data_IF_074608577932
#
_entry.id   IF_074608577932
#
_cell.length_a   1.000
_cell.length_b   1.000
_cell.length_c   1.000
_cell.angle_alpha   90.00
_cell.angle_beta   90.00
_cell.angle_gamma   90.00
#
_symmetry.space_group_name_H-M   'P 1'
#
loop_
_entity.id
_entity.type
_entity.pdbx_description
1 polymer ?
#
# COMPACT_ATOMS: atom_id res chain seq x y z
N UNK A 1 -13.55 9.85 34.18
CA UNK A 1 -13.73 10.84 32.93
C UNK A 1 -12.61 10.11 31.75
N UNK A 2 -13.72 9.45 30.89
CA UNK A 2 -12.51 9.06 30.15
C UNK A 2 -12.02 9.61 29.13
N UNK A 3 -11.56 10.22 28.76
CA UNK A 3 -10.93 11.16 27.30
C UNK A 3 -10.61 10.03 26.12
N UNK A 4 -11.63 11.12 25.22
CA UNK A 4 -11.72 10.04 23.51
C UNK A 4 -10.12 9.81 22.84
N UNK A 5 -10.72 7.99 22.79
CA UNK A 5 -9.20 7.62 22.45
C UNK A 5 -8.70 8.05 20.88
N UNK A 6 -10.29 9.09 20.24
CA UNK A 6 -10.15 9.66 18.78
C UNK A 6 -9.00 10.86 19.05
N UNK A 7 -9.03 11.31 20.27
CA UNK A 7 -7.89 12.68 20.87
C UNK A 7 -6.54 12.38 21.01
N UNK A 8 -6.14 11.26 21.12
CA UNK A 8 -4.84 10.84 21.87
C UNK A 8 -4.44 10.15 19.70
N UNK A 9 -5.05 9.48 19.29
CA UNK A 9 -4.59 8.84 18.19
C UNK A 9 -3.93 10.27 17.06
N UNK A 10 -4.82 11.14 16.95
CA UNK A 10 -4.64 12.58 16.23
C UNK A 10 -3.76 13.36 16.51
N UNK A 11 -3.08 13.33 17.73
CA UNK A 11 -2.08 14.00 18.36
C UNK A 11 -1.02 12.96 18.24
N UNK A 12 -0.76 11.92 18.20
CA UNK A 12 0.50 11.41 18.23
C UNK A 12 0.95 10.69 16.84
N UNK A 13 -0.50 11.03 15.55
CA UNK A 13 -0.31 10.96 14.24
C UNK A 13 0.96 12.65 13.80
N UNK A 14 0.63 13.49 14.51
CA UNK A 14 1.18 14.68 14.21
C UNK A 14 2.89 14.58 15.06
N UNK A 15 2.74 14.59 15.78
CA UNK A 15 4.29 14.02 16.60
C UNK A 15 5.27 13.41 16.08
N UNK A 16 4.93 11.97 15.32
CA UNK A 16 4.98 11.10 14.43
C UNK A 16 5.45 11.36 13.27
N UNK A 17 4.88 11.87 12.67
CA UNK A 17 5.06 12.79 11.33
C UNK A 17 5.68 14.06 10.91
N UNK A 18 5.91 14.70 12.60
CA UNK A 18 6.85 15.82 12.71
C UNK A 18 8.20 14.88 13.35
N UNK A 19 8.31 13.93 14.17
CA UNK A 19 9.76 12.96 14.22
C UNK A 19 10.23 12.80 12.90
N UNK A 20 9.64 11.30 12.14
CA UNK A 20 9.30 10.51 11.05
C UNK A 20 10.31 12.08 9.70
N UNK A 21 9.74 13.28 9.94
CA UNK A 21 10.79 14.15 9.15
C UNK A 21 11.56 15.03 9.07
N UNK A 22 11.72 15.23 10.50
CA UNK A 22 13.11 15.51 10.74
C UNK A 22 14.34 14.86 11.03
N UNK A 23 14.04 13.57 10.73
CA UNK A 23 15.22 12.66 10.78
C UNK A 23 15.19 11.67 9.66
N UNK A 24 14.85 11.93 8.74
CA UNK A 24 15.17 10.67 7.70
C UNK A 24 15.57 11.81 6.25
N UNK A 25 17.70 11.65 6.50
CA UNK A 25 17.83 11.51 5.18
C UNK A 25 17.97 10.70 4.38
N UNK A 26 17.10 9.15 4.58
CA UNK A 26 17.47 7.63 4.61
C UNK A 26 16.16 7.40 3.74
N UNK A 27 16.03 6.56 2.93
CA UNK A 27 15.39 6.14 1.96
C UNK A 27 14.54 4.86 2.49
N UNK A 28 15.55 3.86 3.58
CA UNK A 28 15.56 2.85 4.03
C UNK A 28 15.24 3.31 5.75
N UNK A 29 14.31 3.24 6.39
CA UNK A 29 14.26 3.09 7.86
C UNK A 29 13.64 2.24 8.95
N UNK A 30 14.21 1.68 9.80
CA UNK A 30 13.79 0.54 10.46
C UNK A 30 12.50 1.13 11.28
N UNK A 31 11.55 0.02 11.11
CA UNK A 31 10.38 0.13 11.88
C UNK A 31 10.63 -0.13 13.29
N UNK A 32 11.09 -1.32 13.23
CA UNK A 32 11.06 -2.54 14.86
C UNK A 32 12.10 -2.18 14.86
N UNK A 33 12.46 -2.47 17.02
CA UNK A 33 13.41 -2.65 17.67
C UNK A 33 14.40 -3.53 16.83
N UNK A 34 14.05 -5.00 16.59
CA UNK A 34 14.95 -5.63 15.94
C UNK A 34 15.77 -5.23 14.94
N UNK A 35 15.14 -4.34 14.57
CA UNK A 35 15.99 -3.64 13.31
C UNK A 35 17.02 -2.52 13.20
N UNK A 36 16.86 -2.06 14.69
CA UNK A 36 17.90 -1.57 15.20
C UNK A 36 19.14 -1.67 16.02
N UNK A 37 19.21 -3.25 15.73
CA UNK A 37 20.07 -3.24 17.09
C UNK A 37 20.80 -4.92 17.50
N UNK A 38 20.24 -6.13 16.13
CA UNK A 38 20.45 -7.38 16.55
C UNK A 38 21.54 -7.89 15.88
N UNK A 39 22.66 -8.19 17.10
CA UNK A 39 23.72 -8.91 16.40
C UNK A 39 23.50 -10.39 15.88
N UNK A 40 22.54 -11.07 15.69
CA UNK A 40 22.28 -12.14 15.53
C UNK A 40 21.75 -11.80 13.70
N UNK A 41 22.28 -12.94 12.67
CA UNK A 41 21.72 -12.57 11.78
C UNK A 41 20.12 -12.91 11.63
N UNK A 42 19.32 -11.98 11.23
CA UNK A 42 17.67 -12.25 11.15
C UNK A 42 16.99 -12.00 9.83
N UNK A 43 16.37 -12.64 9.42
CA UNK A 43 15.42 -12.53 8.16
C UNK A 43 15.38 -10.88 8.25
N UNK A 44 15.26 -10.02 7.04
CA UNK A 44 14.91 -8.50 6.67
C UNK A 44 13.64 -8.88 5.88
N UNK A 45 13.02 -7.78 6.14
CA UNK A 45 11.75 -7.80 5.32
C UNK A 45 11.86 -6.46 4.90
N UNK A 46 11.47 -5.86 3.36
CA UNK A 46 11.56 -4.75 2.90
C UNK A 46 10.46 -4.12 2.40
N UNK A 47 9.37 -2.84 3.01
CA UNK A 47 8.48 -2.49 2.21
C UNK A 47 7.99 -1.41 2.42
N UNK A 48 7.62 -0.98 1.11
CA UNK A 48 7.59 0.38 0.05
C UNK A 48 5.95 0.73 0.99
N UNK A 49 5.86 1.70 1.36
CA UNK A 49 5.06 2.92 1.69
C UNK A 49 3.52 2.89 1.05
N UNK A 50 2.72 3.39 1.40
CA UNK A 50 1.46 3.71 1.10
C UNK A 50 1.53 5.14 0.23
N UNK A 51 0.20 5.32 -0.23
CA UNK A 51 0.69 6.90 -0.86
C UNK A 51 0.88 7.89 0.25
N UNK A 52 0.95 8.16 1.69
CA UNK A 52 1.13 8.65 2.26
C UNK A 52 2.98 9.05 2.43
N UNK A 53 3.49 7.81 1.74
CA UNK A 53 4.61 8.53 1.49
C UNK A 53 5.79 8.00 2.86
N UNK A 54 5.26 7.71 3.98
CA UNK A 54 5.71 7.92 5.22
C UNK A 54 5.66 6.08 5.48
N UNK A 55 6.77 5.53 5.74
CA UNK A 55 6.62 3.79 6.31
C UNK A 55 6.54 3.70 7.72
N UNK A 56 6.81 4.59 8.40
CA UNK A 56 6.67 4.29 10.37
C UNK A 56 5.60 4.91 11.05
N UNK A 57 4.40 5.34 9.63
CA UNK A 57 2.97 5.34 10.03
C UNK A 57 2.17 4.43 9.66
N UNK A 58 2.48 3.73 8.78
CA UNK A 58 1.94 2.37 8.07
C UNK A 58 1.70 1.09 8.65
N UNK A 59 3.50 0.68 8.85
CA UNK A 59 3.75 -0.54 9.53
C UNK A 59 3.91 -0.46 10.75
N UNK A 60 3.77 0.28 11.61
CA UNK A 60 3.93 0.04 13.08
C UNK A 60 3.66 -1.16 13.54
N UNK A 61 2.39 -1.64 13.92
CA UNK A 61 1.85 -2.90 14.39
C UNK A 61 2.32 -3.58 13.26
N UNK A 62 1.96 -3.90 12.27
CA UNK A 62 2.57 -4.99 11.35
C UNK A 62 4.19 -5.22 12.25
N UNK A 63 4.83 -4.12 12.14
CA UNK A 63 6.18 -4.84 12.45
C UNK A 63 6.27 -5.37 13.80
N UNK A 64 5.81 -4.57 14.89
CA UNK A 64 5.43 -4.51 16.03
C UNK A 64 5.12 -6.57 15.93
N UNK A 65 4.10 -7.20 15.48
CA UNK A 65 3.53 -8.40 14.84
C UNK A 65 5.00 -9.26 14.67
N UNK A 66 5.73 -9.13 14.26
CA UNK A 66 6.79 -9.35 13.52
C UNK A 66 8.30 -9.80 14.17
N UNK A 67 7.85 -8.95 15.33
CA UNK A 67 9.52 -9.03 16.25
C UNK A 67 9.08 -10.32 17.02
N UNK A 68 10.23 -11.00 17.64
CA UNK A 68 11.37 -10.51 17.60
C UNK A 68 12.38 -10.96 16.36
N UNK A 69 11.99 -11.88 16.04
CA UNK A 69 12.48 -12.69 14.39
C UNK A 69 12.84 -12.22 13.14
N UNK A 70 12.03 -11.25 12.59
CA UNK A 70 12.06 -10.59 11.54
C UNK A 70 12.18 -8.78 11.52
N UNK A 71 13.85 -8.39 11.41
CA UNK A 71 13.98 -7.19 10.75
C UNK A 71 12.80 -6.45 9.82
N UNK A 72 12.08 -5.89 10.19
CA UNK A 72 10.84 -4.78 9.46
C UNK A 72 11.77 -3.58 8.91
N UNK A 73 12.02 -3.58 7.90
CA UNK A 73 12.33 -2.19 6.88
C UNK A 73 11.34 -1.30 6.18
N UNK A 74 10.98 -0.03 6.36
CA UNK A 74 9.89 0.71 5.61
C UNK A 74 11.05 1.28 4.37
N UNK A 75 10.11 1.51 3.61
CA UNK A 75 10.63 2.11 2.18
C UNK A 75 10.14 3.55 1.79
N UNK A 76 10.47 4.69 2.05
CA UNK A 76 9.71 5.95 2.10
C UNK A 76 10.20 6.58 1.17
N UNK A 77 9.27 7.92 0.88
CA UNK A 77 9.88 8.92 0.17
C UNK A 77 11.00 9.72 0.46
N UNK A 78 11.84 10.23 -0.24
CA UNK A 78 12.99 11.12 0.03
C UNK A 78 12.75 12.27 1.24
N UNK A 79 13.32 13.11 1.59
CA UNK A 79 13.25 14.03 2.36
C UNK A 79 12.90 15.52 1.51
N UNK A 80 11.97 16.43 1.77
CA UNK A 80 11.50 17.45 0.75
C UNK A 80 12.87 18.18 0.16
N UNK A 81 14.08 18.26 0.52
CA UNK A 81 15.54 18.56 -0.10
C UNK A 81 15.63 17.78 -1.37
N UNK A 82 15.34 16.86 -1.92
CA UNK A 82 15.96 16.64 -2.82
C UNK A 82 15.25 17.34 -3.87
N UNK A 83 15.53 17.75 -5.32
CA UNK A 83 15.51 18.78 -5.97
C UNK A 83 14.00 17.37 -6.70
N UNK A 84 12.69 18.22 -7.36
CA UNK A 84 12.06 18.09 -8.15
C UNK A 84 12.31 16.88 -9.56
N UNK A 85 13.54 17.34 -9.85
CA UNK A 85 13.75 17.20 -10.98
C UNK A 85 14.51 15.54 -10.95
N UNK A 86 14.79 15.38 -9.59
CA UNK A 86 15.11 13.62 -9.58
C UNK A 86 14.44 12.62 -9.07
N UNK A 87 13.25 12.94 -8.28
CA UNK A 87 12.41 12.57 -7.46
C UNK A 87 10.68 12.51 -8.21
N UNK A 88 10.53 11.70 -8.77
CA UNK A 88 9.53 10.79 -8.78
C UNK A 88 7.87 11.21 -9.63
N UNK A 89 8.99 11.70 -10.66
CA UNK A 89 7.93 12.00 -11.83
C UNK A 89 7.83 10.34 -13.15
N UNK A 90 8.29 9.77 -12.43
CA UNK A 90 7.50 8.55 -12.71
C UNK A 90 7.73 7.10 -12.06
N UNK A 91 6.96 5.82 -11.90
CA UNK A 91 6.88 5.04 -11.33
C UNK A 91 8.50 4.40 -11.09
N UNK A 92 8.83 4.57 -12.70
CA UNK A 92 9.94 4.10 -12.78
C UNK A 92 11.50 4.90 -12.13
N UNK A 93 11.16 5.86 -12.30
CA UNK A 93 12.49 7.03 -11.16
C UNK A 93 12.49 6.67 -10.18
N UNK A 94 11.20 6.40 -9.37
CA UNK A 94 10.76 6.24 -7.66
C UNK A 94 11.52 4.45 -7.64
N UNK A 95 11.29 3.41 -8.50
CA UNK A 95 11.95 2.30 -8.02
C UNK A 95 13.58 1.99 -8.11
N UNK A 96 13.76 2.95 -9.65
CA UNK A 96 15.25 3.17 -9.24
C UNK A 96 15.64 3.64 -8.54
N UNK A 97 15.79 4.38 -7.51
CA UNK A 97 15.86 5.31 -6.81
C UNK A 97 15.95 4.47 -5.37
N UNK A 98 14.59 3.43 -5.49
CA UNK A 98 14.68 2.87 -3.96
C UNK A 98 15.35 1.39 -4.41
N UNK A 99 15.55 1.11 -5.68
CA UNK A 99 16.64 0.06 -5.72
C UNK A 99 17.86 0.25 -5.51
N UNK A 100 18.26 1.19 -5.89
CA UNK A 100 19.57 1.52 -5.71
C UNK A 100 19.93 1.93 -3.70
N UNK A 101 18.72 2.51 -3.57
CA UNK A 101 19.24 3.11 -1.79
C UNK A 101 19.21 1.49 -1.30
N UNK A 102 18.37 0.46 -1.87
CA UNK A 102 18.26 -0.74 -1.21
C UNK A 102 19.40 -1.59 -1.24
N UNK A 103 20.39 -1.49 -2.47
CA UNK A 103 21.28 -2.12 -2.77
C UNK A 103 22.63 -1.63 -2.29
N UNK A 104 22.47 -0.31 -1.78
CA UNK A 104 23.75 0.02 -0.79
C UNK A 104 23.56 -0.30 0.99
N UNK A 105 22.26 -0.07 0.94
CA UNK A 105 21.74 -0.48 2.08
C UNK A 105 22.25 -2.04 2.62
N UNK A 106 21.69 -2.95 1.43
CA UNK A 106 21.90 -4.40 1.57
C UNK A 106 22.91 -4.54 1.06
N UNK A 107 23.97 -4.82 0.32
CA UNK A 107 24.77 -5.01 -0.28
C UNK A 107 25.06 -6.40 -1.53
N UNK A 108 24.78 -7.27 -0.26
CA UNK A 108 24.72 -8.91 -0.73
C UNK A 108 23.53 -9.61 0.02
N UNK A 109 23.41 -11.10 -0.44
CA UNK A 109 22.30 -11.60 0.18
C UNK A 109 21.01 -11.45 -0.46
N UNK A 110 20.47 -12.46 -0.02
CA UNK A 110 18.82 -12.32 -1.13
C UNK A 110 17.66 -11.04 -0.28
N UNK A 111 17.27 -10.73 -1.23
CA UNK A 111 16.38 -9.54 -0.48
C UNK A 111 14.99 -10.13 -0.78
N UNK A 112 14.02 -9.91 0.33
CA UNK A 112 12.44 -10.18 0.39
C UNK A 112 12.09 -8.78 0.73
N UNK A 113 10.64 -8.22 -0.85
CA UNK A 113 10.73 -6.83 -0.89
C UNK A 113 8.17 -6.95 -0.62
N UNK A 114 8.14 -6.02 0.09
CA UNK A 114 6.48 -5.85 -0.08
C UNK A 114 6.49 -4.64 -0.52
N UNK A 115 5.06 -3.92 -0.74
CA UNK A 115 4.65 -2.67 -0.91
C UNK A 115 2.94 -2.94 -0.23
N UNK A 116 2.71 -1.45 0.21
CA UNK A 116 1.15 -2.01 0.65
C UNK A 116 0.56 -0.45 -0.39
N UNK A 117 -0.23 -0.97 -0.66
CA UNK A 117 -1.30 0.15 -1.74
C UNK A 117 -0.88 0.30 -2.73
N UNK A 118 -0.19 1.77 -3.09
CA UNK A 118 0.77 1.89 -4.48
C UNK A 118 1.65 1.75 -4.35
N UNK A 119 2.21 1.03 -3.04
CA UNK A 119 3.57 0.90 -2.84
C UNK A 119 3.88 -0.63 -3.13
N UNK A 120 2.58 -1.23 -3.65
CA UNK A 120 2.95 -2.81 -4.48
C UNK A 120 3.18 -2.22 -6.07
N UNK A 121 2.91 -1.05 -6.58
CA UNK A 121 3.09 -1.19 -8.06
C UNK A 121 4.12 -0.55 -8.00
N UNK A 122 4.99 0.29 -7.00
CA UNK A 122 6.52 0.74 -6.64
C UNK A 122 7.38 -0.65 -6.72
N UNK A 123 7.06 -1.39 -5.26
CA UNK A 123 7.74 -2.25 -5.39
C UNK A 123 8.04 -3.36 -6.83
N UNK A 124 6.70 -3.69 -7.10
CA UNK A 124 6.89 -4.27 -8.58
C UNK A 124 7.37 -4.13 -9.57
N UNK A 125 7.84 -2.38 -9.91
CA UNK A 125 8.79 -2.13 -10.76
C UNK A 125 10.71 -2.14 -10.19
N UNK A 126 10.63 -1.71 -8.48
CA UNK A 126 11.68 -2.34 -7.78
C UNK A 126 12.41 -3.71 -7.99
N UNK A 127 11.76 -4.93 -8.48
CA UNK A 127 11.98 -6.04 -8.63
C UNK A 127 12.62 -6.41 -10.05
N UNK A 128 12.16 -5.72 -10.56
CA UNK A 128 13.27 -5.83 -12.19
C UNK A 128 14.47 -4.72 -12.23
N UNK A 129 14.89 -3.99 -11.48
CA UNK A 129 15.76 -2.88 -11.13
C UNK A 129 16.57 -3.73 -10.09
N UNK A 130 16.41 -4.14 -9.30
CA UNK A 130 17.58 -4.70 -8.74
C UNK A 130 17.91 -6.31 -9.22
N UNK A 131 16.90 -6.72 -10.09
CA UNK A 131 17.48 -8.11 -10.92
C UNK A 131 18.42 -7.36 -11.80
N UNK A 132 18.23 -6.56 -12.38
CA UNK A 132 19.25 -5.71 -13.29
C UNK A 132 20.63 -5.59 -12.60
N UNK A 133 20.33 -5.00 -11.33
CA UNK A 133 21.99 -5.12 -10.40
C UNK A 133 22.28 -6.72 -9.93
N UNK A 134 21.78 -7.24 -10.81
CA UNK A 134 22.45 -8.92 -9.84
C UNK A 134 21.99 -9.21 -8.50
N UNK A 135 20.61 -8.37 -8.25
CA UNK A 135 20.02 -8.97 -6.71
C UNK A 135 19.63 -10.31 -6.72
N UNK A 136 19.51 -11.04 -5.89
CA UNK A 136 18.81 -12.22 -6.14
C UNK A 136 17.17 -11.72 -4.80
N UNK A 137 16.29 -11.86 -5.84
CA UNK A 137 15.38 -11.09 -4.88
C UNK A 137 14.03 -12.57 -4.91
N UNK A 138 13.40 -12.34 -3.78
CA UNK A 138 12.25 -13.56 -3.21
C UNK A 138 10.98 -13.32 -3.98
N UNK A 139 9.83 -13.80 -3.69
CA UNK A 139 8.60 -13.37 -4.38
C UNK A 139 8.03 -12.28 -3.88
N UNK A 140 7.03 -10.97 -4.60
CA UNK A 140 7.00 -10.02 -4.24
C UNK A 140 5.52 -9.98 -2.86
N UNK A 141 5.37 -9.53 -2.12
CA UNK A 141 4.29 -9.19 -1.11
C UNK A 141 3.60 -7.78 -1.15
N UNK A 142 2.43 -8.40 -2.26
CA UNK A 142 1.59 -7.21 -2.30
C UNK A 142 0.47 -6.74 -0.91
N UNK A 143 0.93 -5.93 -0.58
CA UNK A 143 -0.30 -5.96 0.56
C UNK A 143 -1.57 -4.73 0.10
N UNK A 144 -2.72 -5.13 -0.52
CA UNK A 144 -4.43 -4.74 -0.69
C UNK A 144 -3.73 -3.54 -1.87
N UNK A 145 -2.73 -3.99 -2.48
CA UNK A 145 -2.07 -3.06 -3.96
C UNK A 145 -2.60 -3.80 -5.31
N UNK A 146 -3.05 -2.96 -6.09
CA UNK A 146 -3.24 -3.99 -7.48
C UNK A 146 -1.64 -3.45 -8.72
N UNK A 147 -1.46 -4.29 -9.24
CA UNK A 147 -0.55 -4.58 -10.08
C UNK A 147 -0.36 -3.00 -11.26
N UNK A 148 -1.53 -2.67 -11.65
CA UNK A 148 -1.40 -1.73 -12.78
C UNK A 148 -3.10 -0.59 -12.24
N UNK A 149 -3.22 0.76 -12.89
CA UNK A 149 -4.07 0.88 -12.09
C UNK A 149 -5.02 1.54 -13.29
N UNK A 150 -5.77 -0.14 -13.68
CA UNK A 150 -6.39 0.21 -14.69
C UNK A 150 -7.79 0.65 -14.82
N UNK A 151 -8.24 0.59 -13.06
CA UNK A 151 -9.77 0.50 -12.75
C UNK A 151 -10.69 -0.87 -12.96
N UNK A 152 -10.02 -1.91 -12.80
CA UNK A 152 -10.77 -3.05 -13.19
C UNK A 152 -11.26 -3.28 -12.29
N UNK A 153 -12.39 -2.58 -11.79
CA UNK A 153 -13.98 -2.92 -11.14
C UNK A 153 -14.87 -4.22 -11.63
N UNK A 154 -15.31 -5.15 -10.19
CA UNK A 154 -16.19 -5.86 -11.05
C UNK A 154 -17.71 -5.06 -11.78
N UNK A 155 -18.06 -5.29 -12.75
CA UNK A 155 -19.28 -4.78 -13.66
C UNK A 155 -20.09 -5.17 -12.62
N UNK A 156 -21.34 -4.00 -13.03
CA UNK A 156 -22.18 -3.82 -11.84
C UNK A 156 -23.48 -5.11 -12.79
N UNK A 157 -23.24 -4.84 -14.10
CA UNK A 157 -24.37 -5.70 -14.63
C UNK A 157 -24.39 -7.50 -14.88
N UNK A 158 -23.26 -8.21 -13.73
CA UNK A 158 -23.42 -9.31 -13.76
C UNK A 158 -24.02 -9.74 -12.19
N UNK A 159 -25.06 -10.30 -12.03
CA UNK A 159 -25.25 -10.96 -10.83
C UNK A 159 -24.05 -11.28 -10.19
N UNK A 160 -23.34 -12.04 -10.26
CA UNK A 160 -21.60 -12.03 -9.21
C UNK A 160 -21.92 -10.71 -8.23
N UNK A 161 -21.68 -9.47 -9.45
CA UNK A 161 -21.49 -8.07 -8.29
C UNK A 161 -22.23 -8.11 -7.06
N UNK A 162 -23.61 -8.26 -7.63
CA UNK A 162 -24.81 -7.95 -6.01
C UNK A 162 -24.66 -8.99 -5.62
N UNK A 163 -23.65 -10.31 -5.33
CA UNK A 163 -23.42 -11.44 -4.34
C UNK A 163 -22.43 -10.39 -3.46
N UNK A 164 -21.10 -9.76 -4.17
CA UNK A 164 -19.82 -9.65 -3.70
C UNK A 164 -20.17 -8.11 -2.73
N UNK A 165 -21.34 -7.11 -3.29
CA UNK A 165 -21.82 -6.23 -2.84
C UNK A 165 -22.51 -6.42 -1.74
N UNK A 166 -23.59 -7.72 -1.25
CA UNK A 166 -24.15 -8.07 0.03
C UNK A 166 -23.45 -8.48 0.91
N UNK A 167 -22.29 -9.74 0.66
CA UNK A 167 -21.04 -9.63 1.07
C UNK A 167 -20.61 -8.82 1.38
N UNK A 168 -19.90 -7.58 1.13
CA UNK A 168 -19.54 -6.56 1.29
C UNK A 168 -19.61 -5.60 2.02
N UNK A 169 -21.47 -5.69 2.30
CA UNK A 169 -22.44 -4.57 3.48
C UNK A 169 -22.10 -5.52 4.27
N UNK A 170 -22.33 -6.53 4.65
CA UNK A 170 -22.19 -7.13 5.59
C UNK A 170 -21.12 -7.20 6.73
N UNK A 171 -19.45 -7.27 5.47
CA UNK A 171 -18.44 -6.89 6.08
C UNK A 171 -17.69 -5.59 6.87
N UNK A 172 -18.64 -4.72 6.09
CA UNK A 172 -18.89 -3.56 6.69
C UNK A 172 -19.82 -2.81 8.41
N UNK A 173 -20.40 -4.10 8.29
CA UNK A 173 -21.35 -3.73 9.65
C UNK A 173 -20.77 -4.64 10.79
N UNK A 174 -19.67 -5.76 10.64
CA UNK A 174 -18.84 -6.75 10.95
C UNK A 174 -17.54 -6.52 11.59
N UNK A 175 -17.25 -5.59 10.61
CA UNK A 175 -15.61 -5.25 10.71
C UNK A 175 -15.56 -4.03 9.84
N UNK A 176 -16.63 -3.19 9.91
CA UNK A 176 -16.30 -1.49 9.13
C UNK A 176 -16.49 -0.74 10.68
N UNK A 177 -15.49 0.24 10.70
CA UNK A 177 -15.70 1.36 11.82
C UNK A 177 -16.76 2.31 11.61
N UNK A 178 -18.42 1.47 11.32
CA UNK A 178 -19.95 2.49 10.81
C UNK A 178 -20.11 3.24 11.75
N UNK A 179 -19.91 2.59 13.12
CA UNK A 179 -20.66 3.79 14.34
C UNK A 179 -19.39 4.78 14.42
N UNK A 180 -18.40 4.44 14.12
CA UNK A 180 -17.86 6.00 14.11
C UNK A 180 -18.05 7.11 13.25
N UNK A 181 -18.51 8.48 13.74
CA UNK A 181 -18.95 8.93 13.00
C UNK A 181 -18.19 9.73 11.73
N UNK A 182 -16.98 9.16 11.91
CA UNK A 182 -15.74 9.49 10.70
C UNK A 182 -16.44 8.67 9.40
N UNK A 183 -16.50 7.25 9.91
CA UNK A 183 -16.74 6.30 8.44
C UNK A 183 -18.43 6.89 7.88
N UNK A 184 -19.31 7.57 8.85
CA UNK A 184 -20.60 7.79 8.54
C UNK A 184 -20.36 9.07 6.94
N UNK A 185 -19.37 9.57 7.61
CA UNK A 185 -18.88 11.06 6.65
C UNK A 185 -18.59 10.44 5.64
N UNK A 186 -17.64 9.44 5.78
CA UNK A 186 -16.75 8.78 4.13
C UNK A 186 -17.62 8.21 3.56
N UNK A 187 -18.82 7.67 4.27
CA UNK A 187 -19.58 6.94 3.32
C UNK A 187 -20.76 7.77 2.78
N UNK A 188 -21.15 8.60 3.54
CA UNK A 188 -22.01 10.30 2.92
C UNK A 188 -20.81 10.84 1.68
N UNK A 189 -19.67 11.14 1.81
CA UNK A 189 -19.18 11.40 0.68
C UNK A 189 -18.83 10.66 -0.31
N UNK A 190 -19.14 9.21 0.01
CA UNK A 190 -18.14 8.24 -1.34
C UNK A 190 -19.40 8.15 -1.96
N UNK A 191 -20.82 8.33 -1.07
CA UNK A 191 -22.43 7.93 -1.86
C UNK A 191 -22.50 9.22 -3.01
N UNK A 192 -22.25 10.68 -2.37
CA UNK A 192 -22.10 11.92 -3.15
C UNK A 192 -21.49 11.65 -4.50
N UNK A 193 -19.78 11.50 -3.96
CA UNK A 193 -19.19 11.26 -5.12
C UNK A 193 -19.33 10.59 -5.96
N UNK A 194 -20.05 9.04 -5.59
CA UNK A 194 -20.36 7.71 -6.87
C UNK A 194 -21.57 8.74 -7.40
N UNK A 195 -22.30 9.07 -6.73
CA UNK A 195 -23.60 9.77 -7.41
C UNK A 195 -23.41 10.40 -8.71
N UNK A 196 -22.47 11.04 -8.01
CA UNK A 196 -21.53 12.37 -9.36
C UNK A 196 -21.56 11.90 -10.11
N UNK A 197 -20.52 10.65 -10.37
CA UNK A 197 -20.22 9.93 -11.33
C UNK A 197 -21.12 9.00 -12.02
N UNK A 198 -22.24 8.58 -11.38
CA UNK A 198 -23.50 7.69 -12.00
C UNK A 198 -24.03 8.79 -12.94
N UNK A 199 -24.54 9.54 -12.44
CA UNK A 199 -25.30 10.99 -13.04
C UNK A 199 -24.50 11.88 -14.41
N UNK A 200 -23.21 11.77 -14.22
CA UNK A 200 -22.44 12.02 -15.29
C UNK A 200 -22.44 11.13 -16.04
N UNK A 201 -22.09 9.72 -15.87
CA UNK A 201 -22.82 8.60 -17.02
C UNK A 201 -24.00 8.31 -17.92
N UNK A 202 -25.11 9.09 -16.59
CA UNK A 202 -26.18 8.62 -17.35
C UNK A 202 -26.87 9.71 -18.36
N UNK A 203 -25.61 10.97 -18.48
CA UNK A 203 -25.93 12.27 -19.26
C UNK A 203 -24.63 11.78 -20.66
N UNK A 204 -24.44 10.53 -20.69
CA UNK A 204 -24.03 10.03 -22.46
C UNK A 204 -22.25 10.92 -22.05
N UNK A 205 -21.75 11.37 -20.94
CA UNK A 205 -19.99 11.43 -21.38
C UNK A 205 -19.32 10.12 -21.80
N UNK A 206 -19.08 10.50 -22.74
CA UNK A 206 -18.29 9.28 -23.52
C UNK A 206 -17.52 8.33 -22.72
N UNK A 207 -17.70 7.17 -22.27
CA UNK A 207 -16.56 5.65 -22.29
C UNK A 207 -15.65 6.01 -23.19
N UNK A 208 -14.32 6.67 -22.73
CA UNK A 208 -13.11 6.71 -23.15
C UNK A 208 -12.04 7.73 -22.88
N UNK A 209 -12.63 8.42 -21.65
CA UNK A 209 -11.65 9.70 -21.65
C UNK A 209 -10.85 8.41 -20.74
N UNK A 210 -9.94 7.70 -21.05
CA UNK A 210 -8.55 7.89 -20.45
C UNK A 210 -8.60 8.46 -19.16
N UNK A 211 -8.06 8.09 -17.88
CA UNK A 211 -7.83 8.72 -16.67
C UNK A 211 -6.29 9.63 -17.03
N UNK A 212 -6.76 10.54 -17.78
CA UNK A 212 -5.46 11.75 -18.39
C UNK A 212 -6.07 13.03 -17.99
N UNK A 213 -7.01 13.38 -17.88
CA UNK A 213 -7.27 14.42 -17.04
C UNK A 213 -8.08 14.83 -15.24
N UNK A 214 -6.98 15.06 -14.78
CA UNK A 214 -6.82 15.83 -13.90
C UNK A 214 -8.03 15.31 -12.82
N UNK A 215 -7.68 13.89 -12.12
CA UNK A 215 -8.62 13.85 -10.95
C UNK A 215 -8.09 14.37 -10.04
N UNK A 216 -8.73 15.08 -9.21
CA UNK A 216 -8.04 15.67 -8.03
C UNK A 216 -7.80 14.68 -7.18
N UNK A 217 -6.95 14.48 -6.43
CA UNK A 217 -6.69 13.44 -5.16
C UNK A 217 -7.85 13.34 -4.50
N UNK A 218 -8.63 14.27 -4.07
CA UNK A 218 -9.33 14.51 -3.20
C UNK A 218 -11.02 13.69 -3.92
N UNK A 219 -11.14 13.07 -4.55
CA UNK A 219 -12.20 11.93 -5.11
C UNK A 219 -11.36 10.36 -4.64
N UNK A 220 -10.30 10.24 -4.28
CA UNK A 220 -9.55 9.13 -3.94
C UNK A 220 -9.27 9.21 -2.80
N UNK A 221 -9.05 10.11 -2.07
CA UNK A 221 -8.63 10.10 -0.56
C UNK A 221 -8.50 11.66 0.14
N UNK A 222 -8.90 11.61 1.32
CA UNK A 222 -9.25 13.13 2.02
C UNK A 222 -7.94 13.50 2.66
N UNK A 223 -7.32 14.40 1.98
CA UNK A 223 -5.97 14.92 1.65
C UNK A 223 -6.03 15.88 2.24
N UNK A 224 -7.26 16.98 3.37
CA UNK A 224 -8.00 17.91 3.43
C UNK A 224 -6.65 17.95 4.40
N UNK A 225 -6.48 17.01 5.22
CA UNK A 225 -5.61 17.32 6.60
C UNK A 225 -4.35 17.04 6.16
N UNK A 226 -3.27 16.90 4.97
CA UNK A 226 -2.12 17.36 4.41
C UNK A 226 -1.36 18.43 4.87
N UNK A 227 -0.43 18.61 5.17
CA UNK A 227 0.58 19.73 4.58
C UNK A 227 0.53 20.21 3.34
N UNK A 228 0.76 21.23 2.71
CA UNK A 228 0.48 21.35 1.11
C UNK A 228 1.67 21.02 0.56
N UNK A 229 3.04 20.29 0.59
CA UNK A 229 3.87 20.06 0.40
C UNK A 229 3.45 18.71 0.09
N UNK A 230 2.64 18.02 1.03
CA UNK A 230 2.57 16.40 1.13
C UNK A 230 1.45 16.42 -0.20
N UNK A 231 0.72 17.00 -0.04
CA UNK A 231 -0.15 17.38 -0.86
C UNK A 231 0.19 16.80 -2.61
N UNK A 232 1.39 17.93 -2.59
CA UNK A 232 1.83 18.39 -4.05
C UNK A 232 2.90 16.97 -4.21
N UNK A 233 3.26 16.45 -3.43
CA UNK A 233 3.43 14.99 -3.58
C UNK A 233 3.01 14.11 -3.64
N UNK A 234 1.71 13.52 -2.79
CA UNK A 234 0.99 12.42 -3.21
C UNK A 234 -0.37 12.78 -4.58
N UNK A 235 0.05 14.15 -4.94
CA UNK A 235 -0.38 14.22 -6.47
C UNK A 235 0.21 13.98 -7.56
N UNK A 236 1.96 13.85 -7.68
CA UNK A 236 2.52 13.79 -8.13
C UNK A 236 2.61 12.48 -8.42
N UNK A 237 3.01 11.89 -7.04
CA UNK A 237 2.89 10.10 -6.83
C UNK A 237 1.69 9.55 -7.56
N UNK A 238 0.05 9.98 -7.64
CA UNK A 238 -0.89 9.30 -8.29
C UNK A 238 -0.23 9.89 -9.95
N UNK A 239 -0.19 11.17 -9.91
CA UNK A 239 -0.05 11.22 -11.94
C UNK A 239 1.18 10.21 -12.42
N UNK A 240 2.56 10.21 -11.93
CA UNK A 240 3.32 8.66 -11.92
C UNK A 240 2.37 7.42 -11.68
N UNK A 241 1.64 7.27 -10.99
CA UNK A 241 1.19 5.93 -11.18
C UNK A 241 0.04 5.85 -12.37
N UNK A 242 -0.88 6.55 -12.68
CA UNK A 242 -2.08 6.80 -13.55
C UNK A 242 -0.97 6.61 -14.83
N UNK A 243 0.19 7.35 -15.42
CA UNK A 243 0.64 7.15 -16.15
C UNK A 243 1.58 5.71 -16.39
N UNK A 244 1.63 4.93 -15.30
CA UNK A 244 2.33 4.00 -15.15
C UNK A 244 2.13 2.67 -16.02
N UNK A 245 2.20 1.84 -16.98
CA UNK A 245 1.73 0.72 -17.91
C UNK A 245 2.87 -0.56 -17.56
N UNK A 246 2.79 -0.95 -16.64
CA UNK A 246 3.83 -2.65 -16.24
C UNK A 246 3.29 -3.16 -17.07
N UNK A 247 4.85 -4.22 -17.33
CA UNK A 247 4.93 -5.14 -18.22
C UNK A 247 4.35 -6.38 -17.53
N UNK A 248 3.98 -7.44 -17.84
CA UNK A 248 3.77 -8.90 -17.28
C UNK A 248 4.99 -9.15 -16.00
N UNK A 249 4.73 -9.73 -15.18
CA UNK A 249 5.70 -9.80 -14.47
C UNK A 249 5.84 -11.28 -14.36
N UNK A 250 6.97 -11.42 -14.36
CA UNK A 250 7.71 -13.48 -14.35
C UNK A 250 8.53 -13.53 -13.34
N UNK A 251 8.22 -12.61 -12.28
CA UNK A 251 8.11 -13.47 -10.80
C UNK A 251 6.72 -14.56 -10.17
N UNK A 252 6.88 -14.25 -8.95
CA UNK A 252 5.88 -14.70 -8.20
C UNK A 252 5.58 -13.42 -6.72
N UNK A 253 4.01 -13.35 -6.71
CA UNK A 253 3.16 -12.51 -5.69
C UNK A 253 2.31 -13.46 -4.57
N UNK A 254 3.01 -12.53 -3.72
CA UNK A 254 2.02 -13.30 -2.90
C UNK A 254 0.74 -12.30 -2.60
N UNK A 255 -0.62 -12.13 -2.83
CA UNK A 255 -1.06 -11.05 -2.65
C UNK A 255 -2.28 -11.01 -1.30
N UNK A 256 -1.82 -9.44 -0.29
CA UNK A 256 -2.72 -10.32 0.65
C UNK A 256 -3.98 -9.06 0.54
N UNK A 257 -5.18 -9.58 0.59
CA UNK A 257 -6.43 -8.74 -0.47
C UNK A 257 -7.29 -9.06 1.30
N UNK A 258 -7.99 -7.23 1.03
CA UNK A 258 -9.01 -7.29 2.25
C UNK A 258 -9.99 -8.11 2.11
N UNK A 259 -11.10 -8.49 3.18
CA UNK A 259 -12.36 -8.75 2.88
C UNK A 259 -13.09 -7.47 2.41
N UNK A 260 -12.95 -6.76 2.88
CA UNK A 260 -14.22 -5.65 2.92
C UNK A 260 -13.51 -4.43 2.20
N UNK A 261 -13.90 -4.30 0.80
CA UNK A 261 -13.84 -3.73 -0.03
C UNK A 261 -14.69 -2.12 0.31
N UNK A 262 -13.86 -1.35 -0.55
CA UNK A 262 -15.12 -0.11 -0.61
C UNK A 262 -16.52 -0.17 -1.32
N UNK A 263 -17.36 0.46 -0.34
CA UNK A 263 -19.04 0.53 -0.43
C UNK A 263 -19.46 0.21 -1.93
N UNK A 264 -18.84 0.74 -2.79
CA UNK A 264 -19.55 0.57 -4.26
C UNK A 264 -18.34 0.54 -5.50
N UNK A 265 -17.50 0.07 -4.94
CA UNK A 265 -16.47 -0.34 -5.94
C UNK A 265 -15.48 -1.42 -5.71
N UNK A 266 -15.52 -2.69 -6.52
CA UNK A 266 -15.33 -3.89 -5.53
C UNK A 266 -14.03 -4.33 -6.61
N UNK A 267 -12.99 -3.64 -6.44
CA UNK A 267 -11.17 -4.17 -6.96
C UNK A 267 -11.24 -5.53 -6.88
N UNK A 268 -10.82 -6.06 -7.89
CA UNK A 268 -10.46 -7.87 -8.31
C UNK A 268 -9.18 -7.76 -8.05
N UNK A 269 -8.36 -7.43 -6.73
CA UNK A 269 -6.95 -7.55 -6.91
C UNK A 269 -6.36 -8.68 -6.78
N UNK A 270 -6.88 -9.57 -6.59
CA UNK A 270 -6.02 -10.95 -6.81
C UNK A 270 -6.36 -11.82 -7.84
N UNK A 271 -7.08 -11.11 -8.84
CA UNK A 271 -7.56 -11.74 -10.24
C UNK A 271 -6.79 -11.04 -10.86
N UNK A 272 -6.35 -9.72 -10.92
CA UNK A 272 -5.44 -8.81 -11.56
C UNK A 272 -4.14 -9.65 -11.31
N UNK A 273 -3.75 -9.62 -10.53
CA UNK A 273 -2.18 -10.23 -9.79
C UNK A 273 -2.16 -11.52 -11.07
N UNK A 274 -3.39 -12.24 -10.64
CA UNK A 274 -3.19 -13.95 -11.30
C UNK A 274 -2.87 -13.76 -12.70
N UNK A 275 -3.30 -12.71 -13.76
CA UNK A 275 -3.68 -12.23 -14.90
C UNK A 275 -1.70 -11.53 -15.60
N UNK A 276 -1.64 -10.91 -14.15
CA UNK A 276 -0.30 -9.97 -14.34
C UNK A 276 1.22 -10.76 -14.15
N UNK A 277 1.27 -11.61 -12.88
CA UNK A 277 2.42 -12.14 -12.35
C UNK A 277 2.08 -13.68 -13.17
N UNK A 278 3.37 -14.36 -12.98
CA UNK A 278 3.35 -15.64 -13.34
C UNK A 278 2.97 -16.65 -12.50
N UNK A 279 2.80 -16.42 -11.27
CA UNK A 279 2.34 -17.03 -10.57
C UNK A 279 1.71 -15.71 -9.30
N UNK A 280 0.43 -15.91 -9.15
CA UNK A 280 -0.01 -14.59 -7.97
C UNK A 280 -1.00 -16.23 -6.65
N UNK A 281 -0.55 -16.44 -5.85
CA UNK A 281 -1.40 -16.78 -4.60
C UNK A 281 -2.38 -15.24 -3.94
N UNK A 282 -2.97 -15.54 -3.55
CA UNK A 282 -4.02 -14.60 -3.09
C UNK A 282 -4.77 -15.11 -1.64
N UNK A 283 -4.28 -14.76 -0.45
CA UNK A 283 -4.83 -14.30 0.73
C UNK A 283 -5.18 -13.58 1.58
N UNK A 284 -7.04 -13.71 1.71
CA UNK A 284 -7.74 -13.32 2.26
C UNK A 284 -7.59 -12.82 3.56
N UNK A 285 -7.58 -11.42 4.37
CA UNK A 285 -6.96 -11.08 5.16
C UNK A 285 -8.48 -10.25 5.37
N UNK A 286 -8.99 -10.52 7.02
CA UNK A 286 -10.14 -9.66 7.51
C UNK A 286 -9.87 -8.16 7.91
N UNK A 287 -11.10 -7.53 7.48
CA UNK A 287 -10.60 -6.08 7.71
C UNK A 287 -10.95 -5.16 6.45
N UNK A 288 -11.04 -4.02 6.27
CA UNK A 288 -10.77 -2.80 5.13
C UNK A 288 -9.42 -2.80 4.67
N UNK A 289 -8.95 -2.36 3.93
CA UNK A 289 -7.78 -1.55 3.22
C UNK A 289 -6.89 -1.13 4.46
N UNK A 290 -7.36 -0.30 5.11
CA UNK A 290 -7.12 0.17 6.43
C UNK A 290 -7.08 -0.34 8.14
N UNK A 291 -7.90 -1.11 8.27
CA UNK A 291 -7.82 -2.08 9.15
C UNK A 291 -7.34 -3.28 9.25
N UNK A 292 -6.52 -3.79 8.00
CA UNK A 292 -6.25 -5.14 8.08
C UNK A 292 -4.33 -4.81 8.28
N UNK A 293 -4.28 -3.36 8.54
CA UNK A 293 -2.95 -2.81 9.17
C UNK A 293 -2.32 -2.59 10.45
N UNK A 294 -4.03 -2.69 11.21
CA UNK A 294 -3.82 -2.52 12.48
C UNK A 294 -4.70 -3.13 13.37
N UNK A 295 -4.61 -3.35 14.68
CA UNK A 295 -5.21 -4.52 15.78
C UNK A 295 -6.16 -4.44 15.68
N UNK A 296 -7.06 -5.22 15.42
CA UNK A 296 -6.82 -6.94 15.76
C UNK A 296 -6.50 -7.53 14.70
N UNK A 297 -6.44 -6.80 13.16
CA UNK A 297 -6.44 -7.58 12.18
C UNK A 297 -5.29 -7.73 11.18
N UNK A 298 -4.64 -7.45 12.19
CA UNK A 298 -2.80 -6.87 11.77
C UNK A 298 -2.20 -8.91 11.85
N UNK A 299 -2.93 -9.47 12.94
CA UNK A 299 -2.34 -10.29 13.41
C UNK A 299 -2.05 -11.55 12.26
N UNK A 300 -3.64 -11.95 11.63
CA UNK A 300 -3.30 -12.48 10.65
C UNK A 300 -2.34 -12.70 9.43
N UNK A 301 -2.56 -11.45 8.71
CA UNK A 301 -1.36 -10.93 7.84
C UNK A 301 -0.01 -10.98 8.42
N UNK A 302 0.36 -10.63 9.89
CA UNK A 302 1.55 -11.10 10.23
C UNK A 302 2.26 -12.40 10.48
N UNK A 303 0.83 -13.51 11.00
CA UNK A 303 1.39 -14.81 11.02
C UNK A 303 1.62 -15.09 9.89
N UNK A 304 0.90 -14.91 8.47
CA UNK A 304 1.45 -15.61 7.09
C UNK A 304 2.65 -15.13 7.18
N UNK A 305 2.98 -13.43 6.28
CA UNK A 305 4.14 -13.02 6.50
C UNK A 305 5.47 -13.41 6.79
N UNK A 306 5.09 -13.78 8.35
CA UNK A 306 6.38 -14.89 9.22
C UNK A 306 6.46 -15.85 8.91
N UNK A 307 5.41 -16.89 8.50
CA UNK A 307 5.85 -18.23 7.78
C UNK A 307 6.26 -18.03 6.70
N UNK A 308 6.64 -17.21 5.78
CA UNK A 308 7.01 -17.34 4.02
C UNK A 308 8.19 -16.32 4.73
N UNK A 309 8.10 -15.47 5.06
CA UNK A 309 9.28 -15.05 5.28
C UNK A 309 10.85 -15.69 5.99
N UNK A 310 10.41 -16.32 7.02
CA UNK A 310 11.07 -17.93 7.14
C UNK A 310 11.46 -18.99 6.42
N UNK A 311 10.43 -19.21 5.45
CA UNK A 311 10.73 -20.31 4.71
C UNK A 311 11.53 -19.68 3.72
N UNK A 312 11.69 -18.91 3.17
CA UNK A 312 12.33 -17.79 1.95
C UNK A 312 13.86 -18.07 2.66
N UNK A 313 13.99 -17.68 3.10
CA UNK A 313 15.45 -17.12 4.05
C UNK A 313 15.98 -18.55 4.31
N UNK A 314 14.91 -19.54 5.07
CA UNK A 314 15.48 -21.35 5.42
C UNK A 314 15.82 -21.74 3.75
N UNK A 315 15.37 -21.89 2.45
CA UNK A 315 15.42 -22.12 1.71
C UNK A 315 16.92 -21.66 1.25
N UNK A 316 17.87 -20.77 1.56
CA UNK A 316 18.52 -20.05 1.49
C UNK A 316 20.03 -20.07 2.27
N UNK A 317 19.66 -20.77 3.31
CA UNK A 317 20.76 -21.81 4.13
C UNK A 317 21.00 -23.21 3.60
#
# INVERSE_FOLDING_TARGET
MNAPLGTAMARNTHALFAHASRNSTRAIVPINDCALGSVAPRPAFYCVHSASGVAGTDFLDLARRLEPTIRFYGIQAPPKQMPDAEFGNSVDSLAEYYAGALSKFQPSGPLLIGGYCVGAVIALAMMDKLRALGREVGPLLAIDGVPENTGAAMSRWRARYWLELARNVRGWFNHGDLMRSRTLRSLLWSIANNASAIGKGALGLKRGQKFGGGYAIEGIMDVSRYPPDHKSFVNRLFQALFAYAPKSYSGDVVVYEATVKPLLYLPQIGHMWREFARQAEVVEIVGTHISMMHEPYVESLANDMRRRIDAFFCAQT
#
